data_IF_872365195090
#
_entry.id   IF_872365195090
#
_cell.length_a   1.000
_cell.length_b   1.000
_cell.length_c   1.000
_cell.angle_alpha   90.00
_cell.angle_beta   90.00
_cell.angle_gamma   90.00
#
_symmetry.space_group_name_H-M   'P 1'
#
loop_
_entity.id
_entity.type
_entity.pdbx_description
1 polymer ?
#
# COMPACT_ATOMS: atom_id res chain seq x y z
N UNK A 1 18.73 15.77 -12.01
CA UNK A 1 17.30 14.64 -12.01
C UNK A 1 15.80 15.27 -11.69
N UNK A 2 14.74 14.61 -12.38
CA UNK A 2 14.27 15.92 -12.16
C UNK A 2 12.78 15.21 -11.19
N UNK A 3 12.87 15.77 -9.90
CA UNK A 3 11.96 15.16 -8.50
C UNK A 3 10.48 15.00 -9.07
N UNK A 4 9.92 15.72 -10.55
CA UNK A 4 8.49 15.18 -10.67
C UNK A 4 8.47 13.50 -10.87
N UNK A 5 9.33 12.79 -11.43
CA UNK A 5 9.29 11.44 -11.98
C UNK A 5 9.21 10.64 -10.71
N UNK A 6 9.95 10.73 -9.73
CA UNK A 6 9.69 10.05 -8.35
C UNK A 6 8.63 10.34 -7.63
N UNK A 7 7.97 11.44 -7.32
CA UNK A 7 6.58 11.66 -6.89
C UNK A 7 5.50 10.93 -7.66
N UNK A 8 5.81 10.62 -8.78
CA UNK A 8 4.71 10.07 -9.99
C UNK A 8 4.94 8.99 -9.81
N UNK A 9 6.38 8.02 -9.51
CA UNK A 9 6.12 6.79 -9.30
C UNK A 9 5.76 5.64 -8.01
N UNK A 10 5.69 7.01 -7.17
CA UNK A 10 5.35 7.14 -5.68
C UNK A 10 3.92 7.00 -5.69
N UNK A 11 3.24 8.11 -6.41
CA UNK A 11 1.73 7.85 -6.45
C UNK A 11 0.93 6.47 -6.65
N UNK A 12 1.75 5.96 -8.38
CA UNK A 12 1.14 5.02 -8.93
C UNK A 12 1.35 3.83 -8.37
N UNK A 13 2.37 3.64 -7.37
CA UNK A 13 2.66 2.67 -6.90
C UNK A 13 1.67 2.20 -5.43
N UNK A 14 1.02 3.84 -4.73
CA UNK A 14 0.06 3.49 -3.93
C UNK A 14 -0.91 3.98 -4.51
N UNK A 15 -1.51 4.24 -5.31
CA UNK A 15 -2.87 4.24 -5.94
C UNK A 15 -3.23 2.68 -6.05
N UNK A 16 -2.34 1.41 -6.83
CA UNK A 16 -2.07 0.49 -7.07
C UNK A 16 -2.43 -0.61 -5.61
N UNK A 17 -1.46 -0.48 -4.43
CA UNK A 17 -1.64 -0.56 -2.85
C UNK A 17 -3.21 -0.93 -2.87
N UNK A 18 -3.49 0.52 -2.95
CA UNK A 18 -5.12 0.64 -2.53
C UNK A 18 -6.42 0.09 -3.18
N UNK A 19 -6.37 -0.04 -4.76
CA UNK A 19 -6.73 -0.73 -5.45
C UNK A 19 -6.78 -2.20 -5.29
N UNK A 20 -5.48 -3.01 -4.86
CA UNK A 20 -5.62 -4.50 -4.29
C UNK A 20 -6.09 -4.87 -3.30
N UNK A 21 -6.29 -3.70 -2.17
CA UNK A 21 -6.85 -3.67 -0.84
C UNK A 21 -8.51 -3.71 -1.35
N UNK A 22 -9.02 -2.44 -2.14
CA UNK A 22 -10.29 -2.49 -2.50
C UNK A 22 -11.19 -3.51 -3.23
N UNK A 23 -9.86 -4.09 -4.19
CA UNK A 23 -9.99 -5.75 -4.91
C UNK A 23 -9.87 -6.83 -3.87
N UNK A 24 -9.75 -6.46 -2.46
CA UNK A 24 -9.57 -7.53 -1.67
C UNK A 24 -8.66 -8.93 -1.75
N UNK A 25 -7.91 -8.19 -2.32
CA UNK A 25 -6.25 -8.91 -2.67
C UNK A 25 -5.54 -8.76 -1.83
N UNK A 26 -5.71 -8.85 -0.69
CA UNK A 26 -5.04 -8.53 0.66
C UNK A 26 -3.55 -9.12 0.45
N UNK A 27 -3.23 -10.72 0.22
CA UNK A 27 -2.06 -10.74 0.02
C UNK A 27 -1.33 -10.29 -0.94
N UNK A 28 -1.34 -9.63 -1.51
CA UNK A 28 -0.41 -9.11 -3.23
C UNK A 28 -0.35 -7.62 -2.34
N UNK A 29 -1.75 -7.16 -2.21
CA UNK A 29 -1.72 -5.47 -1.55
C UNK A 29 -0.19 -5.58 -0.04
N UNK A 30 -0.38 -6.63 0.80
CA UNK A 30 0.41 -6.74 1.55
C UNK A 30 2.25 -7.12 0.80
N UNK A 31 2.15 -7.60 0.19
CA UNK A 31 4.23 -7.88 -0.51
C UNK A 31 4.16 -6.76 -1.01
N UNK A 32 3.28 -5.92 -1.93
CA UNK A 32 3.27 -4.67 -2.52
C UNK A 32 3.92 -3.62 -1.63
N UNK A 33 3.15 -3.15 -0.38
CA UNK A 33 3.48 -2.83 0.66
C UNK A 33 4.77 -3.03 1.59
N UNK A 34 4.93 -4.24 1.73
CA UNK A 34 6.75 -4.88 2.10
C UNK A 34 7.75 -3.94 1.14
N UNK A 35 7.45 -4.57 -0.30
CA UNK A 35 8.35 -3.84 -1.20
C UNK A 35 8.46 -2.58 -1.04
N UNK A 36 7.50 -1.57 -1.15
CA UNK A 36 7.26 0.06 -0.71
C UNK A 36 7.78 0.33 0.26
N UNK A 37 7.86 -0.16 0.96
CA UNK A 37 8.61 0.12 2.25
C UNK A 37 10.20 0.18 2.58
N UNK A 38 10.46 -1.19 1.91
CA UNK A 38 12.12 -1.48 1.33
C UNK A 38 12.76 -0.39 0.62
N UNK A 39 11.74 0.31 -0.84
CA UNK A 39 12.18 1.03 -1.47
C UNK A 39 12.11 2.86 -0.98
N UNK A 40 11.36 2.93 0.02
CA UNK A 40 11.10 4.45 0.52
C UNK A 40 11.13 4.84 1.62
N UNK A 41 10.83 3.42 2.67
CA UNK A 41 10.89 3.69 4.14
C UNK A 41 9.26 3.71 4.45
N UNK A 42 9.10 3.77 6.37
CA UNK A 42 7.39 4.28 6.22
C UNK A 42 6.87 5.49 5.59
N UNK A 43 6.13 5.70 4.94
CA UNK A 43 5.60 6.84 5.14
C UNK A 43 3.53 6.72 5.25
N UNK A 44 2.87 8.01 5.75
CA UNK A 44 2.24 8.24 6.14
C UNK A 44 0.88 7.35 5.47
N UNK A 45 0.89 7.00 3.84
CA UNK A 45 0.00 6.40 3.30
C UNK A 45 0.16 4.62 3.63
N UNK A 46 1.39 4.64 3.48
CA UNK A 46 1.76 2.95 3.33
C UNK A 46 1.00 2.93 5.44
N UNK A 47 0.91 3.17 6.44
CA UNK A 47 0.48 3.02 7.50
C UNK A 47 -0.46 2.65 7.43
N UNK A 48 -1.22 3.88 6.88
CA UNK A 48 -3.08 3.81 6.39
C UNK A 48 -2.90 2.23 5.52
N UNK A 49 -2.64 1.95 4.62
CA UNK A 49 -2.71 0.55 4.51
C UNK A 49 -2.18 -0.43 5.00
N UNK A 50 -1.69 -0.49 5.96
CA UNK A 50 -1.59 -1.63 6.73
C UNK A 50 -2.14 -1.45 7.93
N UNK A 51 -2.95 -0.58 8.54
CA UNK A 51 -4.02 -0.49 9.13
C UNK A 51 -5.44 -0.57 8.01
N UNK A 52 -5.81 -0.65 7.43
CA UNK A 52 -7.00 -0.89 6.40
C UNK A 52 -6.72 -2.62 6.49
N UNK A 53 -5.50 -3.44 6.08
CA UNK A 53 -5.69 -4.94 6.29
C UNK A 53 -6.00 -5.05 7.32
N UNK A 54 -4.95 -4.59 8.33
CA UNK A 54 -5.81 -5.22 9.58
C UNK A 54 -7.36 -4.72 9.65
N UNK A 55 -8.16 -3.92 9.71
CA UNK A 55 -9.38 -4.10 9.75
C UNK A 55 -10.16 -5.02 9.15
N UNK A 56 -9.66 -4.95 7.57
CA UNK A 56 -10.12 -6.40 7.00
C UNK A 56 -10.31 -7.65 7.37
N UNK A 57 -8.74 -7.98 7.80
CA UNK A 57 -8.44 -9.23 8.69
C UNK A 57 -9.26 -9.70 9.72
N UNK A 58 -9.78 -8.51 10.57
CA UNK A 58 -10.92 -8.29 11.67
C UNK A 58 -11.95 -8.46 11.22
N UNK A 59 -12.31 -7.87 10.32
CA UNK A 59 -13.73 -8.05 10.23
C UNK A 59 -14.23 -9.01 9.82
N UNK A 60 -13.57 -9.59 8.85
CA UNK A 60 -13.79 -11.47 8.34
C UNK A 60 -13.52 -12.39 9.35
N UNK A 61 -13.88 -12.12 10.87
CA UNK A 61 -13.91 -13.38 11.81
C UNK A 61 -15.78 -12.71 12.61
N UNK A 62 -16.59 -12.32 12.20
CA UNK A 62 -17.60 -12.18 12.49
C UNK A 62 -18.67 -12.87 11.41
#
# INVERSE_FOLDING_TARGET
MDSKSVNQDVQERLDRIFLLIDDNEMQEARKQIEAFKAAYGPVPEIVRSETLLSLYAAGSEL
#
